data_IF_556535671060
#
_entry.id   IF_556535671060
#
_cell.length_a   1.000
_cell.length_b   1.000
_cell.length_c   1.000
_cell.angle_alpha   90.00
_cell.angle_beta   90.00
_cell.angle_gamma   90.00
#
_symmetry.space_group_name_H-M   'P 1'
#
loop_
_entity.id
_entity.type
_entity.pdbx_description
1 polymer ?
#
# COMPACT_ATOMS: atom_id res chain seq x y z
N UNK A 1 9.09 -15.27 -10.63
CA UNK A 1 7.19 -15.40 -10.53
C UNK A 1 6.67 -14.44 -9.12
N UNK A 2 7.31 -15.36 -8.26
CA UNK A 2 6.81 -14.88 -6.63
C UNK A 2 6.88 -13.68 -6.64
N UNK A 3 8.05 -12.93 -6.60
CA UNK A 3 8.05 -11.82 -6.34
C UNK A 3 6.65 -10.92 -7.07
N UNK A 4 6.49 -11.23 -8.41
CA UNK A 4 5.48 -9.99 -9.17
C UNK A 4 4.21 -10.52 -8.19
N UNK A 5 3.71 -11.57 -8.13
CA UNK A 5 2.62 -11.75 -7.06
C UNK A 5 2.30 -11.15 -6.18
N UNK A 6 3.67 -11.42 -5.30
CA UNK A 6 3.70 -10.69 -3.52
C UNK A 6 3.45 -9.40 -3.98
N UNK A 7 4.43 -8.32 -4.80
CA UNK A 7 3.79 -6.86 -4.94
C UNK A 7 2.43 -6.56 -5.31
N UNK A 8 1.99 -7.37 -6.30
CA UNK A 8 0.73 -7.52 -6.42
C UNK A 8 -0.24 -7.31 -5.54
N UNK A 9 -0.38 -8.56 -4.70
CA UNK A 9 -1.14 -8.86 -2.85
C UNK A 9 -0.57 -7.90 -2.34
N UNK A 10 0.60 -7.12 -2.08
CA UNK A 10 0.60 -6.25 -1.56
C UNK A 10 -0.13 -4.63 -1.83
N UNK A 11 -0.22 -3.97 -2.91
CA UNK A 11 -0.61 -3.41 -3.28
C UNK A 11 -2.22 -3.45 -3.38
N UNK A 12 -2.88 -4.71 -3.67
CA UNK A 12 -4.67 -4.87 -3.35
C UNK A 12 -4.67 -4.36 -2.21
N UNK A 13 -3.58 -5.24 -1.41
CA UNK A 13 -3.91 -4.90 0.06
C UNK A 13 -3.71 -3.62 0.42
N UNK A 14 -2.83 -2.41 -0.32
CA UNK A 14 -3.03 -1.00 0.20
C UNK A 14 -4.03 -0.75 0.05
N UNK A 15 -4.67 -0.83 -1.24
CA UNK A 15 -5.89 -0.32 -2.32
C UNK A 15 -7.57 -0.73 -1.64
N UNK A 16 -7.26 -1.92 -0.91
CA UNK A 16 -8.71 -2.37 -0.16
C UNK A 16 -8.84 -1.91 1.29
N UNK A 17 -7.62 -1.33 2.06
CA UNK A 17 -7.26 -0.69 3.45
C UNK A 17 -7.76 0.49 2.88
N UNK A 18 -7.59 1.11 2.18
CA UNK A 18 -7.84 2.74 1.51
C UNK A 18 -9.37 2.88 1.65
N UNK A 19 -9.63 1.86 0.94
CA UNK A 19 -11.00 1.74 0.28
C UNK A 19 -11.79 1.23 1.85
N UNK A 20 -11.61 0.81 2.95
CA UNK A 20 -12.20 0.35 3.79
C UNK A 20 -12.13 1.64 4.77
N UNK A 21 -11.20 2.16 4.82
CA UNK A 21 -10.85 3.35 5.62
C UNK A 21 -11.72 4.71 4.93
N UNK A 22 -12.48 4.77 3.51
CA UNK A 22 -13.13 5.57 3.28
C UNK A 22 -14.38 5.49 3.74
N UNK A 23 -14.69 4.14 3.99
CA UNK A 23 -16.27 3.36 4.11
C UNK A 23 -16.16 3.89 5.64
N UNK A 24 -15.12 3.33 6.44
CA UNK A 24 -15.36 3.95 7.65
C UNK A 24 -15.73 5.02 8.10
N UNK A 25 -15.01 6.22 7.32
CA UNK A 25 -15.28 7.82 7.47
C UNK A 25 -16.75 8.27 7.19
N UNK A 26 -16.73 7.43 6.08
CA UNK A 26 -18.60 7.85 5.67
C UNK A 26 -19.41 7.40 6.39
N UNK A 27 -19.20 6.54 7.04
CA UNK A 27 -19.90 5.96 8.31
C UNK A 27 -20.05 7.23 9.85
N UNK A 28 -18.60 7.47 9.94
CA UNK A 28 -18.75 8.19 11.59
C UNK A 28 -19.20 9.60 11.13
N UNK A 29 -18.98 10.05 9.84
CA UNK A 29 -18.95 11.55 9.54
C UNK A 29 -20.40 11.68 9.16
N UNK A 30 -20.59 11.09 7.97
CA UNK A 30 -22.10 11.21 7.49
C UNK A 30 -22.97 9.88 7.79
N UNK A 31 -23.62 9.90 9.43
CA UNK A 31 -24.41 8.66 9.16
C UNK A 31 -25.52 8.58 8.56
N UNK A 32 -26.05 9.72 8.35
CA UNK A 32 -27.43 9.63 7.54
C UNK A 32 -27.57 9.80 5.95
N UNK A 33 -25.94 10.02 5.68
CA UNK A 33 -25.97 10.20 3.81
C UNK A 33 -26.28 9.04 3.35
N UNK A 34 -26.80 9.21 2.55
CA UNK A 34 -27.47 8.03 1.39
C UNK A 34 -26.29 8.05 0.35
N UNK A 35 -25.02 7.45 0.48
CA UNK A 35 -23.46 7.22 0.14
C UNK A 35 -23.56 6.05 -0.88
N UNK A 36 -23.44 5.89 -1.68
CA UNK A 36 -23.36 4.53 -2.95
C UNK A 36 -22.22 3.61 -1.90
N UNK A 37 -21.58 4.20 -1.77
CA UNK A 37 -20.07 3.48 -0.99
C UNK A 37 -20.24 2.52 0.38
N UNK A 38 -21.46 3.37 0.68
CA UNK A 38 -21.70 2.60 1.90
C UNK A 38 -22.49 1.54 1.88
N UNK A 39 -22.97 0.65 0.20
CA UNK A 39 -23.92 -0.38 0.11
C UNK A 39 -22.69 -1.47 -0.12
N UNK A 40 -22.99 -2.65 0.30
CA UNK A 40 -22.01 -3.57 0.51
C UNK A 40 -21.73 -4.12 -1.22
N UNK A 41 -23.14 -4.00 -2.22
CA UNK A 41 -22.53 -4.43 -3.40
C UNK A 41 -21.46 -3.80 -4.07
N UNK A 42 -21.70 -2.19 -3.71
CA UNK A 42 -20.19 -1.39 -4.22
C UNK A 42 -19.37 -1.62 -4.19
N UNK A 43 -19.09 -1.68 -2.41
CA UNK A 43 -17.79 -2.24 -1.94
C UNK A 43 -17.56 -3.35 -2.79
N UNK A 44 -17.91 -4.15 -2.90
CA UNK A 44 -17.94 -6.00 -3.66
C UNK A 44 -17.46 -5.77 -5.02
N UNK A 45 -17.70 -4.45 -5.65
CA UNK A 45 -17.89 -4.71 -7.14
C UNK A 45 -16.43 -3.87 -7.31
N UNK A 46 -16.23 -2.60 -6.34
CA UNK A 46 -14.95 -2.10 -5.91
C UNK A 46 -13.84 -2.88 -5.99
N UNK A 47 -14.16 -3.63 -5.17
CA UNK A 47 -13.06 -4.73 -4.47
C UNK A 47 -13.03 -6.16 -5.93
N UNK A 48 -13.76 -6.37 -6.44
CA UNK A 48 -13.45 -7.41 -7.22
C UNK A 48 -12.41 -6.29 -8.64
N UNK A 49 -13.13 -5.21 -8.97
CA UNK A 49 -12.30 -4.21 -9.59
C UNK A 49 -10.56 -4.20 -9.65
N UNK A 50 -10.38 -4.03 -8.39
CA UNK A 50 -9.53 -3.67 -7.75
C UNK A 50 -8.41 -4.75 -8.34
N UNK A 51 -8.44 -6.25 -7.73
CA UNK A 51 -8.46 -7.55 -8.26
C UNK A 51 -8.46 -7.92 -9.44
N UNK A 52 -9.21 -7.56 -10.47
CA UNK A 52 -8.81 -7.68 -11.99
C UNK A 52 -7.53 -6.65 -12.27
N UNK A 53 -8.01 -5.20 -12.14
CA UNK A 53 -6.88 -4.29 -12.38
C UNK A 53 -5.70 -4.69 -12.33
N UNK A 54 -5.13 -5.03 -10.84
CA UNK A 54 -4.00 -4.94 -10.35
C UNK A 54 -3.48 -6.29 -11.19
N UNK A 55 -4.07 -7.49 -11.32
CA UNK A 55 -4.00 -9.05 -11.59
C UNK A 55 -3.71 -8.65 -13.59
N UNK A 56 -4.65 -7.95 -14.12
CA UNK A 56 -4.19 -7.22 -15.40
C UNK A 56 -2.72 -6.71 -15.71
N UNK A 57 -2.33 -5.40 -14.91
CA UNK A 57 -1.55 -4.84 -14.97
C UNK A 57 0.11 -6.03 -14.79
N UNK A 58 -0.28 -6.94 -13.83
CA UNK A 58 0.45 -7.55 -13.68
C UNK A 58 1.20 -8.40 -14.97
N UNK A 59 0.05 -8.77 -15.47
CA UNK A 59 0.34 -9.73 -17.11
C UNK A 59 1.74 -9.24 -17.62
N UNK A 60 1.51 -8.33 -18.37
CA UNK A 60 2.61 -7.89 -18.81
C UNK A 60 4.03 -7.78 -18.59
N UNK A 61 4.16 -7.42 -17.27
CA UNK A 61 5.03 -7.59 -16.41
C UNK A 61 5.86 -8.80 -16.02
N UNK A 62 4.88 -10.06 -16.24
CA UNK A 62 5.42 -11.63 -16.07
C UNK A 62 6.19 -12.00 -17.54
N UNK A 63 5.23 -11.21 -18.71
CA UNK A 63 5.22 -12.11 -20.38
C UNK A 63 6.26 -10.73 -21.01
N UNK A 64 6.86 -10.00 -20.49
CA UNK A 64 7.99 -9.19 -20.92
C UNK A 64 9.31 -9.47 -20.57
N UNK A 65 9.11 -10.37 -19.47
CA UNK A 65 10.61 -11.09 -19.13
C UNK A 65 11.04 -12.52 -19.84
N UNK A 66 11.30 -12.14 -21.22
CA UNK A 66 11.38 -12.69 -22.05
C UNK A 66 12.93 -13.37 -22.37
N UNK A 67 14.13 -12.47 -21.80
CA UNK A 67 15.32 -12.92 -21.97
C UNK A 67 15.94 -14.09 -20.67
N UNK A 68 17.40 -14.75 -21.40
CA UNK A 68 17.77 -15.41 -20.70
C UNK A 68 18.26 -14.78 -19.29
N UNK A 69 18.94 -15.56 -18.20
CA UNK A 69 19.58 -14.82 -17.20
C UNK A 69 20.66 -14.40 -17.21
N UNK A 70 21.11 -13.47 -17.54
CA UNK A 70 22.69 -12.74 -16.98
C UNK A 70 23.26 -12.89 -15.67
N UNK A 71 24.05 -13.49 -15.46
CA UNK A 71 24.73 -13.99 -14.67
C UNK A 71 26.03 -12.48 -14.55
N UNK A 72 25.41 -11.21 -13.59
CA UNK A 72 26.21 -10.61 -13.12
C UNK A 72 27.15 -10.59 -12.02
N UNK A 73 28.29 -11.28 -12.27
CA UNK A 73 28.80 -11.04 -10.26
C UNK A 73 28.26 -11.51 -9.06
N UNK A 74 27.81 -12.92 -9.85
CA UNK A 74 27.31 -13.80 -8.45
C UNK A 74 25.55 -13.84 -8.02
N UNK A 75 25.13 -12.60 -8.70
CA UNK A 75 23.79 -12.26 -8.67
C UNK A 75 23.01 -12.76 -9.64
N UNK A 76 21.68 -13.17 -9.62
CA UNK A 76 20.87 -13.34 -10.33
C UNK A 76 19.92 -11.95 -10.63
N UNK A 77 19.70 -11.21 -11.25
CA UNK A 77 18.89 -9.95 -11.13
C UNK A 77 17.72 -10.59 -12.43
N UNK A 78 16.79 -9.97 -11.96
CA UNK A 78 15.19 -10.73 -12.44
C UNK A 78 15.09 -9.34 -13.70
N UNK A 79 15.92 -8.41 -13.48
CA UNK A 79 15.65 -7.59 -14.16
C UNK A 79 16.54 -7.23 -15.89
N UNK A 80 17.59 -8.33 -15.64
CA UNK A 80 18.29 -8.72 -16.58
C UNK A 80 17.55 -9.18 -17.84
N UNK A 81 16.56 -9.73 -17.04
CA UNK A 81 15.94 -10.93 -17.95
C UNK A 81 14.40 -9.91 -18.74
N UNK A 82 14.44 -8.91 -18.41
CA UNK A 82 13.50 -7.80 -19.25
C UNK A 82 13.76 -7.65 -20.93
N UNK A 83 13.04 -7.37 -21.46
CA UNK A 83 13.15 -6.76 -23.15
C UNK A 83 13.44 -5.14 -22.60
N UNK A 84 14.14 -4.88 -23.89
CA UNK A 84 13.72 -2.80 -23.53
C UNK A 84 12.05 -2.48 -23.13
N UNK A 85 11.53 -2.93 -23.65
CA UNK A 85 9.82 -2.98 -23.67
C UNK A 85 9.51 -3.30 -22.06
N UNK A 86 10.18 -4.06 -21.55
CA UNK A 86 9.95 -4.75 -20.22
C UNK A 86 9.95 -4.06 -19.52
N UNK A 87 11.37 -3.54 -19.17
CA UNK A 87 11.89 -2.32 -19.05
C UNK A 87 11.06 -1.11 -18.52
N UNK A 88 10.89 -0.10 -19.53
CA UNK A 88 10.14 0.21 -19.31
C UNK A 88 8.97 1.06 -18.72
N UNK A 89 7.86 -0.68 -19.49
CA UNK A 89 6.81 -0.96 -18.55
C UNK A 89 7.09 -1.23 -17.27
N UNK A 90 8.01 -2.33 -16.56
CA UNK A 90 8.58 -2.25 -15.26
C UNK A 90 8.65 -0.77 -14.56
N UNK A 91 9.31 -0.11 -15.00
CA UNK A 91 9.52 1.31 -14.42
C UNK A 91 8.52 2.22 -14.65
N UNK A 92 7.29 2.16 -15.54
CA UNK A 92 6.14 2.78 -15.13
C UNK A 92 4.84 2.22 -14.33
N UNK A 93 5.17 0.88 -13.88
CA UNK A 93 4.36 0.09 -13.18
C UNK A 93 5.03 0.68 -11.84
N UNK A 94 6.43 0.52 -11.29
CA UNK A 94 6.72 0.61 -10.06
C UNK A 94 6.53 2.12 -10.22
N UNK A 95 6.25 3.28 -10.60
CA UNK A 95 6.05 4.94 -10.46
C UNK A 95 5.10 4.75 -10.23
N UNK A 96 3.67 3.89 -11.20
CA UNK A 96 2.12 3.83 -10.94
C UNK A 96 2.19 3.42 -9.38
N UNK A 97 2.83 2.17 -8.84
CA UNK A 97 2.54 1.81 -7.63
C UNK A 97 3.24 2.99 -6.45
N UNK A 98 3.72 3.54 -6.74
CA UNK A 98 4.50 4.30 -5.85
C UNK A 98 3.35 5.54 -5.57
N UNK A 99 2.88 6.07 -6.99
CA UNK A 99 1.61 7.29 -6.06
C UNK A 99 0.28 6.51 -6.28
N UNK A 100 -0.59 5.06 -5.88
CA UNK A 100 -1.09 4.48 -5.55
C UNK A 100 -0.68 4.52 -4.19
N UNK A 101 0.18 4.43 -3.11
CA UNK A 101 0.68 3.85 -2.16
C UNK A 101 0.67 5.79 -1.09
N UNK A 102 1.66 6.94 -2.30
CA UNK A 102 0.97 7.78 -1.07
C UNK A 102 -0.32 7.97 -1.54
N UNK A 103 -1.21 8.34 -2.55
CA UNK A 103 -2.05 8.55 -2.67
C UNK A 103 -3.27 8.05 -1.46
N UNK A 104 -2.74 6.78 -1.27
CA UNK A 104 -3.47 5.98 -0.50
C UNK A 104 -3.13 6.40 1.33
N UNK A 105 -1.84 6.50 1.53
CA UNK A 105 -1.66 7.02 2.67
C UNK A 105 -2.34 8.28 3.02
N UNK A 106 -1.86 9.26 1.88
CA UNK A 106 -2.75 10.65 2.68
C UNK A 106 -4.46 10.54 2.72
N UNK A 107 -5.23 9.73 1.90
CA UNK A 107 -6.61 9.31 2.26
C UNK A 107 -6.39 8.78 3.19
N UNK A 108 -5.60 7.77 3.83
CA UNK A 108 -5.60 7.16 5.39
C UNK A 108 -5.01 8.18 6.15
N UNK A 109 -4.11 8.83 6.28
CA UNK A 109 -4.16 10.12 7.14
C UNK A 109 -5.35 11.15 6.95
N UNK A 110 -5.60 11.61 6.04
CA UNK A 110 -7.01 12.64 6.20
C UNK A 110 -8.24 11.79 6.56
N UNK A 111 -8.82 11.05 6.19
CA UNK A 111 -9.67 9.98 6.69
C UNK A 111 -9.40 9.94 8.34
N UNK A 112 -8.68 9.80 8.77
CA UNK A 112 -8.17 9.50 10.14
C UNK A 112 -8.45 10.61 11.12
N UNK A 113 -7.57 11.70 10.54
CA UNK A 113 -7.75 12.80 11.41
C UNK A 113 -8.96 13.35 11.13
N UNK A 114 -10.17 13.18 10.64
CA UNK A 114 -11.08 13.58 10.53
C UNK A 114 -12.47 11.99 11.42
N UNK A 115 -12.00 11.53 11.45
CA UNK A 115 -12.76 9.93 12.24
C UNK A 115 -12.08 10.57 14.10
N UNK A 116 -10.88 10.99 14.14
CA UNK A 116 -10.61 11.42 15.15
C UNK A 116 -10.90 12.24 16.38
N UNK A 117 -11.34 13.45 15.29
CA UNK A 117 -11.44 14.99 15.72
C UNK A 117 -13.16 14.73 15.80
N UNK A 118 -13.62 13.99 14.93
CA UNK A 118 -15.18 13.11 15.57
C UNK A 118 -15.12 12.67 16.66
N UNK A 119 -14.95 11.75 16.53
CA UNK A 119 -15.14 10.69 18.21
C UNK A 119 -14.57 11.81 19.17
N UNK A 120 -13.26 12.90 19.56
CA UNK A 120 -13.53 13.41 20.21
C UNK A 120 -14.47 14.42 21.00
N UNK A 121 -14.55 14.99 19.57
CA UNK A 121 -16.34 15.85 19.91
C UNK A 121 -17.63 14.93 20.23
N UNK A 122 -17.40 13.58 19.94
CA UNK A 122 -18.32 13.30 20.87
C UNK A 122 -17.92 12.53 22.04
N UNK A 123 -16.89 12.70 22.00
CA UNK A 123 -16.37 12.20 23.77
C UNK A 123 -16.83 13.28 24.49
N UNK A 124 -16.50 14.43 24.00
CA UNK A 124 -16.58 15.77 25.13
C UNK A 124 -18.04 15.95 25.25
N UNK A 125 -18.83 15.41 24.41
CA UNK A 125 -20.37 16.18 24.55
C UNK A 125 -21.17 14.89 25.12
N UNK A 126 -20.36 13.82 25.26
CA UNK A 126 -21.04 12.34 26.23
C UNK A 126 -20.62 12.21 27.28
N UNK A 127 -20.27 13.15 28.23
CA UNK A 127 -19.64 13.02 29.71
C UNK A 127 -20.88 12.31 30.39
N UNK A 128 -21.61 12.19 30.04
CA UNK A 128 -22.68 11.21 30.84
C UNK A 128 -23.47 9.82 30.35
N UNK A 129 -23.13 8.80 30.89
CA UNK A 129 -23.88 7.48 30.00
C UNK A 129 -23.17 6.74 29.28
N UNK A 130 -22.59 5.37 29.13
CA UNK A 130 -22.96 4.28 28.88
C UNK A 130 -22.64 4.21 27.09
N UNK A 131 -21.26 4.15 26.53
CA UNK A 131 -20.42 3.64 25.86
C UNK A 131 -19.53 2.82 25.29
N UNK A 132 -20.02 1.60 26.48
CA UNK A 132 -19.09 0.46 25.75
C UNK A 132 -18.74 -0.09 24.78
N UNK A 133 -19.81 -0.11 23.62
CA UNK A 133 -20.07 -0.76 22.98
C UNK A 133 -19.40 0.03 21.45
N UNK A 134 -19.69 1.80 21.64
CA UNK A 134 -19.12 2.22 20.45
C UNK A 134 -17.83 2.63 20.61
N UNK A 135 -17.12 2.39 22.12
CA UNK A 135 -15.52 2.24 22.49
C UNK A 135 -14.72 1.11 21.48
N UNK A 136 -15.68 -0.24 21.16
CA UNK A 136 -15.16 -1.74 20.59
C UNK A 136 -14.99 -1.25 19.88
N UNK A 137 -15.82 -0.54 18.39
CA UNK A 137 -15.94 -0.26 17.49
C UNK A 137 -14.93 0.69 16.90
N UNK A 138 -14.57 1.84 17.79
CA UNK A 138 -13.75 2.28 17.42
C UNK A 138 -12.53 2.24 17.52
N UNK A 139 -12.44 1.36 18.47
CA UNK A 139 -11.00 0.83 18.58
C UNK A 139 -10.39 -0.26 17.40
N UNK A 140 -11.53 -0.77 16.83
CA UNK A 140 -10.79 -1.90 15.42
C UNK A 140 -10.34 -1.21 14.48
N UNK A 141 -11.29 0.45 14.70
CA UNK A 141 -10.39 1.21 13.10
C UNK A 141 -9.57 1.68 13.66
N UNK A 142 -8.74 1.80 14.74
CA UNK A 142 -7.41 2.47 14.74
C UNK A 142 -6.06 1.44 14.55
N UNK A 143 -6.72 0.07 14.64
CA UNK A 143 -5.88 -1.12 14.68
C UNK A 143 -5.59 -1.38 12.69
N UNK A 144 -6.36 -1.01 11.94
CA UNK A 144 -6.15 -1.05 10.86
C UNK A 144 -5.08 0.01 10.13
N UNK A 145 -4.91 1.19 11.30
CA UNK A 145 -3.95 2.14 10.67
C UNK A 145 -2.80 1.55 11.21
N UNK A 146 -2.61 0.72 12.39
CA UNK A 146 -1.24 0.62 13.31
C UNK A 146 -0.76 -0.24 11.82
N UNK A 147 -1.41 -1.24 11.32
CA UNK A 147 -1.22 -2.33 10.05
C UNK A 147 -0.41 -1.59 9.65
N UNK A 148 -1.27 -0.42 8.62
CA UNK A 148 -0.72 0.28 7.69
C UNK A 148 0.67 1.26 7.96
N UNK A 149 0.95 1.47 8.83
CA UNK A 149 1.70 2.25 9.11
C UNK A 149 2.90 1.66 9.36
N UNK A 150 2.55 0.41 9.68
CA UNK A 150 3.86 -0.76 10.70
C UNK A 150 4.19 -1.65 9.19
N UNK A 151 3.28 -2.14 8.83
CA UNK A 151 3.54 -3.15 7.69
C UNK A 151 4.05 -2.12 6.18
N UNK A 152 3.46 -1.19 6.03
CA UNK A 152 3.65 -0.98 4.48
C UNK A 152 5.00 0.58 4.45
N UNK A 153 4.32 1.09 5.51
CA UNK A 153 4.96 2.55 4.82
C UNK A 153 6.50 2.30 4.87
N UNK A 154 7.39 1.67 6.03
CA UNK A 154 8.54 1.44 6.03
C UNK A 154 9.51 1.39 4.77
N UNK A 155 8.40 -0.19 4.23
CA UNK A 155 8.90 -0.59 2.72
C UNK A 155 8.93 0.71 1.93
N UNK A 156 7.99 1.39 1.78
CA UNK A 156 7.97 2.50 0.88
C UNK A 156 8.88 3.56 1.04
N UNK A 157 9.03 4.35 2.46
CA UNK A 157 9.92 5.14 2.99
C UNK A 157 11.57 4.51 2.88
N UNK A 158 11.83 3.51 2.59
CA UNK A 158 13.00 2.33 2.81
C UNK A 158 13.40 2.28 0.75
N UNK A 159 12.46 1.96 0.26
CA UNK A 159 12.43 1.76 -1.04
C UNK A 159 13.08 3.50 -1.70
N UNK A 160 12.40 4.30 -1.62
CA UNK A 160 12.48 5.44 -2.40
C UNK A 160 13.99 6.17 -2.54
N UNK A 161 15.02 6.56 -0.99
CA UNK A 161 15.99 6.04 -0.89
C UNK A 161 17.11 5.20 -1.86
N UNK A 162 16.71 3.81 -2.17
CA UNK A 162 17.29 2.97 -2.29
C UNK A 162 17.38 3.21 -3.81
N UNK A 163 16.24 3.18 -4.26
CA UNK A 163 16.10 3.46 -5.92
C UNK A 163 16.75 4.66 -6.26
N UNK A 164 16.60 5.79 -5.57
CA UNK A 164 17.62 7.15 -6.17
C UNK A 164 19.19 6.65 -5.81
N UNK A 165 19.39 5.87 -4.70
CA UNK A 165 21.12 5.62 -4.42
C UNK A 165 21.50 4.57 -5.89
N UNK A 166 20.54 4.13 -6.28
CA UNK A 166 20.97 3.25 -7.69
C UNK A 166 21.09 3.80 -9.08
N UNK A 167 20.29 5.09 -9.20
CA UNK A 167 20.14 5.93 -10.29
C UNK A 167 21.13 6.55 -10.35
N UNK A 168 21.62 7.12 -9.15
CA UNK A 168 22.84 8.45 -9.05
C UNK A 168 24.37 7.97 -8.98
N UNK A 169 25.22 7.71 -10.12
CA UNK A 169 26.93 7.73 -9.98
C UNK A 169 27.79 7.33 -8.42
N UNK A 170 27.22 8.02 -8.11
CA UNK A 170 27.99 7.93 -6.58
C UNK A 170 27.82 8.04 -5.15
N UNK A 171 26.90 7.22 -4.85
CA UNK A 171 26.28 6.65 -3.67
C UNK A 171 27.61 5.56 -2.80
N UNK A 172 28.10 5.90 -1.54
CA UNK A 172 29.10 4.98 -0.78
C UNK A 172 28.56 3.68 -1.01
N UNK A 173 29.35 2.61 -1.18
CA UNK A 173 29.02 1.40 -1.13
C UNK A 173 28.07 0.70 0.19
N UNK A 174 28.42 1.05 1.60
CA UNK A 174 28.05 1.19 2.95
C UNK A 174 26.50 1.86 2.80
N UNK A 175 26.33 2.76 1.77
CA UNK A 175 24.90 3.51 2.07
C UNK A 175 24.03 2.69 1.37
N UNK A 176 24.07 2.13 0.44
CA UNK A 176 23.62 1.59 -0.89
C UNK A 176 23.36 0.32 -0.51
N UNK A 177 24.37 -0.85 0.52
CA UNK A 177 24.00 -2.03 1.59
C UNK A 177 23.04 -1.78 2.70
N UNK A 178 23.52 -0.74 3.25
CA UNK A 178 21.92 -0.13 4.03
C UNK A 178 20.95 -0.12 3.95
N UNK A 179 21.01 0.78 2.64
CA UNK A 179 19.69 1.00 2.02
C UNK A 179 18.52 -0.45 1.56
N UNK A 180 19.88 -1.14 0.70
CA UNK A 180 18.98 -2.79 0.22
C UNK A 180 18.65 -3.45 1.37
N UNK A 181 19.37 -3.73 2.44
CA UNK A 181 19.19 -4.17 3.41
C UNK A 181 17.97 -4.00 4.38
N UNK A 182 17.35 -2.36 4.97
CA UNK A 182 16.63 -1.66 5.17
C UNK A 182 15.16 -1.90 4.11
N UNK A 183 15.56 -2.40 2.84
CA UNK A 183 14.35 -2.16 1.54
C UNK A 183 13.95 -3.87 2.12
N UNK A 184 14.67 -4.98 2.02
CA UNK A 184 14.55 -5.93 2.24
C UNK A 184 13.99 -6.37 3.30
N UNK A 185 13.95 -5.72 4.37
CA UNK A 185 13.62 -6.40 5.93
C UNK A 185 12.34 -5.80 5.68
N UNK A 186 11.95 -4.46 5.65
CA UNK A 186 10.85 -3.45 5.38
C UNK A 186 10.01 -4.15 4.48
N UNK A 187 10.08 -5.25 3.85
CA UNK A 187 9.20 -5.98 2.72
C UNK A 187 9.61 -6.86 3.08
N UNK A 188 9.81 -7.76 3.72
CA UNK A 188 9.33 -9.01 4.70
C UNK A 188 7.96 -8.15 5.73
N UNK A 189 8.43 -7.31 6.79
CA UNK A 189 7.27 -6.80 7.19
C UNK A 189 5.92 -6.54 6.88
N UNK A 190 6.47 -5.95 5.55
CA UNK A 190 4.64 -5.99 4.60
C UNK A 190 4.58 -6.85 4.51
N UNK A 191 4.99 -8.36 4.17
CA UNK A 191 3.91 -9.45 4.20
C UNK A 191 3.18 -10.49 5.59
N UNK A 192 3.76 -9.40 6.55
CA UNK A 192 2.84 -9.62 8.22
C UNK A 192 1.48 -9.26 7.60
N UNK A 193 0.96 -8.33 6.62
CA UNK A 193 -0.20 -7.86 7.16
C UNK A 193 -1.48 -8.22 7.25
#
# INVERSE_FOLDING_TARGET
YSAVLFYITMYISILLLGLISLDRYLKIVKPFGRCALQKVRVGQMLSAAIWVVMLSLALPNIILSNKPPEISGNKLKCSSMKSKAGLLWHEGFNYFCQVIFWGTLALMVFCYMFISKKVYESYKASRSRSQAANRRTKAKVFVVVGVFFICFAPFHFARVPYTLTQTRSASPCRAQNALYIAKETTLWLSATN
#
